data_IF_793536434160
#
_entry.id   IF_793536434160
#
_cell.length_a   1.000
_cell.length_b   1.000
_cell.length_c   1.000
_cell.angle_alpha   90.00
_cell.angle_beta   90.00
_cell.angle_gamma   90.00
#
_symmetry.space_group_name_H-M   'P 1'
#
loop_
_entity.id
_entity.type
_entity.pdbx_description
1 polymer ?
#
# COMPACT_ATOMS: atom_id res chain seq x y z
N UNK A 1 6.12 11.52 -1.71
CA UNK A 1 7.33 11.98 -2.71
C UNK A 1 7.37 13.93 -2.97
N UNK A 2 5.96 14.58 -2.83
CA UNK A 2 5.40 15.69 -2.95
C UNK A 2 5.65 16.16 -1.43
N UNK A 3 5.36 15.60 -0.77
CA UNK A 3 5.38 16.13 1.11
C UNK A 3 6.86 15.60 1.44
N UNK A 4 7.75 14.69 1.02
CA UNK A 4 9.71 14.71 0.99
C UNK A 4 10.20 15.62 0.66
N UNK A 5 9.73 16.48 -0.74
CA UNK A 5 10.23 17.12 -1.69
C UNK A 5 10.24 18.68 -0.95
N UNK A 6 9.10 18.96 -0.01
CA UNK A 6 8.40 20.28 0.13
C UNK A 6 9.24 20.11 1.79
N UNK A 7 9.50 19.22 2.28
CA UNK A 7 10.36 19.34 3.44
C UNK A 7 9.49 18.69 4.71
N UNK A 8 8.32 18.15 4.28
CA UNK A 8 7.48 17.83 5.04
C UNK A 8 7.31 16.52 5.66
N UNK A 9 8.55 15.98 5.97
CA UNK A 9 8.89 14.50 6.26
C UNK A 9 8.26 13.61 6.70
N UNK A 10 7.52 14.62 7.97
CA UNK A 10 6.78 13.78 9.13
C UNK A 10 5.36 13.60 8.55
N UNK A 11 4.92 14.11 7.44
CA UNK A 11 3.77 13.93 6.78
C UNK A 11 3.64 12.74 5.80
N UNK A 12 5.27 12.74 5.20
CA UNK A 12 5.47 11.55 4.42
C UNK A 12 5.25 10.38 5.01
N UNK A 13 5.63 10.41 6.41
CA UNK A 13 6.21 9.02 7.14
C UNK A 13 4.88 8.78 7.76
N UNK A 14 3.98 9.27 7.99
CA UNK A 14 2.94 9.31 8.80
C UNK A 14 1.76 9.04 7.78
N UNK A 15 1.60 9.16 6.38
CA UNK A 15 1.09 8.94 5.39
C UNK A 15 0.98 7.69 5.25
N UNK A 16 2.48 7.28 4.94
CA UNK A 16 3.10 5.40 4.63
C UNK A 16 2.58 4.94 5.79
N UNK A 17 2.91 5.17 7.09
CA UNK A 17 2.20 4.21 7.87
C UNK A 17 1.05 4.47 7.82
N UNK A 18 0.14 5.10 7.98
CA UNK A 18 -1.38 5.52 8.16
C UNK A 18 -2.07 4.67 6.89
N UNK A 19 -1.58 4.72 5.58
CA UNK A 19 -2.11 4.17 4.93
C UNK A 19 -1.91 2.50 4.59
N UNK A 20 -0.80 2.37 5.25
CA UNK A 20 -0.66 0.41 5.79
C UNK A 20 -1.62 0.18 6.03
N UNK A 21 -1.65 0.74 7.63
CA UNK A 21 -3.07 0.42 8.37
C UNK A 21 -3.90 0.21 8.13
N UNK A 22 -4.55 1.35 7.03
CA UNK A 22 -5.54 1.23 6.13
C UNK A 22 -6.01 0.22 5.83
N UNK A 23 -5.13 -0.05 4.46
CA UNK A 23 -5.16 -1.28 3.70
C UNK A 23 -5.13 -2.35 4.65
N UNK A 24 -3.87 -2.66 5.70
CA UNK A 24 -4.46 -3.51 6.00
C UNK A 24 -5.39 -4.31 7.21
N UNK A 25 -6.11 -3.45 7.83
CA UNK A 25 -7.21 -3.44 8.57
C UNK A 25 -9.04 -3.23 8.38
N UNK A 26 -8.64 -2.23 6.91
CA UNK A 26 -10.03 -1.81 6.59
C UNK A 26 -10.04 -2.44 5.20
N UNK A 27 -9.24 -1.53 4.17
CA UNK A 27 -9.48 -2.73 2.75
C UNK A 27 -9.10 -4.39 2.59
N UNK A 28 -8.67 -4.99 3.60
CA UNK A 28 -8.33 -6.21 3.53
C UNK A 28 -10.15 -6.94 4.75
N UNK A 29 -10.26 -6.57 5.92
CA UNK A 29 -11.43 -5.94 6.60
C UNK A 29 -12.65 -5.92 5.52
N UNK A 30 -13.14 -4.91 4.86
CA UNK A 30 -13.99 -5.39 4.05
C UNK A 30 -14.07 -6.23 3.00
N UNK A 31 -13.07 -6.42 2.08
CA UNK A 31 -12.83 -7.72 1.27
C UNK A 31 -13.06 -8.88 2.23
N UNK A 32 -12.14 -9.48 3.58
CA UNK A 32 -12.96 -10.90 3.52
C UNK A 32 -14.66 -10.71 4.25
N UNK A 33 -15.21 -9.80 4.69
CA UNK A 33 -16.76 -9.68 4.60
C UNK A 33 -17.29 -9.85 3.22
N UNK A 34 -17.04 -9.62 2.24
CA UNK A 34 -17.54 -9.31 1.21
C UNK A 34 -17.37 -10.98 0.40
N UNK A 35 -16.21 -11.19 0.86
CA UNK A 35 -15.52 -12.79 0.58
C UNK A 35 -14.83 -13.32 1.04
N UNK A 36 -15.09 -14.46 1.42
CA UNK A 36 -14.13 -15.03 2.73
C UNK A 36 -12.37 -15.24 1.79
N UNK A 37 -11.54 -14.69 1.99
CA UNK A 37 -10.16 -14.18 1.76
C UNK A 37 -9.31 -15.44 2.13
N UNK A 38 -8.93 -16.32 1.26
CA UNK A 38 -8.00 -17.64 1.67
C UNK A 38 -6.76 -17.17 1.25
N UNK A 39 -6.07 -17.68 1.98
CA UNK A 39 -4.11 -17.03 1.83
C UNK A 39 -3.67 -18.43 1.13
N UNK A 40 -3.26 -18.15 -0.20
CA UNK A 40 -1.73 -19.44 -0.13
C UNK A 40 -0.48 -19.39 0.55
N UNK A 41 -0.25 -20.83 0.28
CA UNK A 41 1.18 -21.16 1.41
C UNK A 41 2.09 -20.32 1.40
N UNK A 42 2.15 -19.58 0.00
CA UNK A 42 3.62 -19.04 -0.33
C UNK A 42 3.49 -17.55 0.27
N UNK A 43 2.02 -16.85 0.70
CA UNK A 43 1.83 -15.75 1.00
C UNK A 43 1.71 -15.84 2.61
N UNK A 44 1.14 -16.62 3.37
CA UNK A 44 1.55 -16.95 4.86
C UNK A 44 2.57 -17.15 5.14
N UNK A 45 3.66 -17.73 4.39
CA UNK A 45 5.20 -18.02 4.81
C UNK A 45 6.04 -17.76 4.60
N UNK A 46 5.88 -16.67 3.53
CA UNK A 46 6.66 -15.91 2.86
C UNK A 46 6.57 -14.05 2.70
N UNK A 47 5.51 -13.70 2.14
CA UNK A 47 5.30 -12.68 1.91
C UNK A 47 4.86 -11.91 2.97
N UNK A 48 3.74 -12.24 3.86
CA UNK A 48 3.53 -12.19 5.15
C UNK A 48 4.78 -11.33 6.17
N UNK A 49 5.62 -12.88 6.66
CA UNK A 49 6.66 -12.33 7.14
C UNK A 49 7.57 -11.42 7.13
N UNK A 50 7.84 -11.38 5.71
CA UNK A 50 9.13 -9.96 4.80
C UNK A 50 8.12 -8.79 4.71
N UNK A 51 6.70 -8.91 4.50
CA UNK A 51 6.07 -7.53 4.68
C UNK A 51 6.14 -7.04 6.34
N UNK A 52 5.92 -7.79 7.37
CA UNK A 52 6.46 -7.46 8.82
C UNK A 52 7.78 -7.01 8.94
N UNK A 53 8.97 -8.07 8.21
CA UNK A 53 10.22 -7.35 8.25
C UNK A 53 10.29 -5.94 7.77
N UNK A 54 9.65 -5.69 6.46
CA UNK A 54 10.01 -4.80 5.82
C UNK A 54 9.55 -2.79 7.13
N UNK A 55 8.33 -3.27 7.34
CA UNK A 55 7.26 -2.63 8.62
C UNK A 55 8.36 -2.05 10.09
N UNK A 56 8.86 -3.69 10.02
CA UNK A 56 10.22 -3.46 11.25
C UNK A 56 11.36 -2.58 10.88
N UNK A 57 12.20 -2.76 9.54
CA UNK A 57 13.03 -1.81 9.09
C UNK A 57 12.51 -0.59 9.42
N UNK A 58 11.60 -0.16 8.73
CA UNK A 58 11.16 0.99 8.41
C UNK A 58 11.12 1.63 9.98
N UNK A 59 10.37 1.15 11.32
CA UNK A 59 10.43 1.05 12.61
C UNK A 59 11.58 1.33 12.88
N UNK A 60 12.93 0.64 12.83
CA UNK A 60 13.96 0.57 13.53
C UNK A 60 15.11 1.87 12.88
N UNK A 61 14.84 2.37 11.99
CA UNK A 61 15.33 3.10 10.80
C UNK A 61 14.98 4.75 10.84
N UNK A 62 13.36 4.93 11.18
CA UNK A 62 13.07 5.53 11.42
C UNK A 62 13.40 6.61 12.88
N UNK A 63 13.51 5.06 14.28
CA UNK A 63 13.40 5.63 15.49
C UNK A 63 14.64 5.32 15.84
N UNK A 64 16.17 6.12 14.84
CA UNK A 64 17.18 5.90 15.11
C UNK A 64 17.55 5.07 16.35
N UNK A 65 16.97 3.55 15.98
CA UNK A 65 18.03 2.67 16.92
C UNK A 65 18.61 2.08 16.39
N UNK A 66 19.68 2.34 15.97
CA UNK A 66 20.83 1.98 15.34
C UNK A 66 21.81 3.53 16.03
N UNK A 67 21.44 4.87 15.90
CA UNK A 67 21.75 5.95 16.79
C UNK A 67 22.19 5.52 18.08
N UNK A 68 21.15 5.35 19.01
CA UNK A 68 20.89 4.29 20.27
C UNK A 68 21.95 3.34 20.52
N UNK A 69 22.53 2.48 19.23
CA UNK A 69 23.64 1.56 19.84
C UNK A 69 24.72 1.84 19.46
N UNK A 70 24.97 3.23 18.68
CA UNK A 70 26.42 3.73 18.92
C UNK A 70 26.70 3.54 17.43
N UNK A 71 25.63 2.85 16.23
CA UNK A 71 26.04 2.62 14.93
C UNK A 71 25.91 3.78 13.76
N UNK A 72 25.25 4.43 14.74
CA UNK A 72 25.15 5.59 13.44
C UNK A 72 24.89 6.95 13.73
N UNK A 73 24.81 8.22 13.40
CA UNK A 73 24.50 9.66 13.59
C UNK A 73 23.15 9.76 14.18
N UNK A 74 23.01 10.46 15.39
CA UNK A 74 21.76 10.48 15.85
C UNK A 74 21.12 11.94 15.48
N UNK A 75 20.60 11.06 14.29
CA UNK A 75 19.11 12.13 14.41
C UNK A 75 17.41 11.36 14.08
N UNK A 76 16.78 11.81 14.53
CA UNK A 76 15.54 11.15 14.61
C UNK A 76 14.91 11.42 12.71
N UNK A 77 14.90 10.70 12.20
CA UNK A 77 14.49 10.27 10.68
C UNK A 77 15.17 9.47 9.65
N UNK A 78 14.13 9.22 8.82
CA UNK A 78 15.47 8.10 7.74
C UNK A 78 16.16 8.87 7.22
N UNK A 79 17.72 8.44 6.89
CA UNK A 79 18.88 9.13 6.43
C UNK A 79 18.99 8.54 4.98
N UNK A 80 19.48 9.31 4.25
CA UNK A 80 20.05 8.60 2.99
C UNK A 80 20.36 7.50 2.55
N UNK A 81 21.24 7.19 3.63
CA UNK A 81 21.89 5.71 3.60
C UNK A 81 20.75 4.57 3.89
N UNK A 82 19.64 4.76 4.83
CA UNK A 82 18.51 4.16 5.22
C UNK A 82 17.62 3.73 3.86
N UNK A 83 17.29 5.16 2.87
CA UNK A 83 16.64 4.90 1.77
C UNK A 83 17.07 4.19 0.86
N UNK A 84 18.85 3.68 0.82
CA UNK A 84 19.55 3.22 -0.06
C UNK A 84 19.33 1.61 0.23
N UNK A 85 19.27 1.41 1.35
CA UNK A 85 18.99 0.15 2.27
C UNK A 85 17.90 -0.39 1.77
N UNK A 86 16.49 0.62 1.80
CA UNK A 86 15.44 -0.01 1.63
C UNK A 86 14.96 -0.13 0.26
N UNK A 87 15.39 0.41 -0.60
CA UNK A 87 15.95 0.48 -1.98
C UNK A 87 16.41 -1.10 -2.66
N UNK A 88 17.40 -1.64 -1.79
CA UNK A 88 18.26 -2.33 -2.56
C UNK A 88 16.91 -3.71 -1.51
N UNK A 89 16.15 -4.06 -0.21
CA UNK A 89 15.42 -4.45 0.24
C UNK A 89 14.28 -4.69 -0.93
N UNK A 90 13.50 -3.61 -1.32
CA UNK A 90 13.08 -3.77 -2.43
C UNK A 90 13.29 -4.40 -3.62
N UNK A 91 14.26 -4.10 -4.34
CA UNK A 91 14.60 -5.35 -5.40
C UNK A 91 14.97 -6.39 -5.10
N UNK A 92 15.46 -6.84 -4.01
CA UNK A 92 15.71 -8.52 -3.04
C UNK A 92 14.18 -8.73 -3.61
N UNK A 93 13.19 -8.51 -3.10
CA UNK A 93 11.80 -8.75 -2.57
C UNK A 93 11.06 -8.50 -4.16
N UNK A 94 11.60 -7.44 -5.38
CA UNK A 94 11.06 -7.87 -6.41
C UNK A 94 11.50 -8.96 -7.48
N UNK A 95 13.09 -9.06 -7.52
CA UNK A 95 13.81 -10.27 -7.58
C UNK A 95 12.78 -11.44 -7.60
N UNK A 96 12.34 -11.97 -6.33
CA UNK A 96 11.75 -12.75 -5.54
C UNK A 96 10.94 -12.91 -6.41
N UNK A 97 9.77 -12.09 -6.16
CA UNK A 97 8.06 -12.13 -6.52
C UNK A 97 8.02 -12.75 -8.26
N UNK A 98 9.31 -12.13 -8.77
CA UNK A 98 9.35 -12.42 -10.35
C UNK A 98 9.76 -13.57 -10.57
N UNK A 99 10.39 -13.79 -10.02
CA UNK A 99 11.54 -15.50 -9.95
C UNK A 99 9.94 -16.59 -9.55
N UNK A 100 9.21 -16.51 -8.54
CA UNK A 100 8.18 -17.34 -8.06
C UNK A 100 7.11 -17.19 -8.52
N UNK A 101 7.17 -15.78 -9.46
CA UNK A 101 6.22 -15.85 -10.55
C UNK A 101 5.60 -16.64 -11.70
N UNK A 102 7.59 -16.68 -12.12
CA UNK A 102 7.57 -17.35 -13.20
C UNK A 102 8.19 -18.91 -13.11
N UNK A 103 8.13 -19.59 -11.58
CA UNK A 103 8.60 -21.06 -11.67
C UNK A 103 7.03 -21.45 -11.12
N UNK A 104 5.74 -20.97 -10.50
CA UNK A 104 4.68 -21.52 -10.19
C UNK A 104 3.70 -21.34 -11.30
N UNK A 105 3.90 -20.94 -12.70
CA UNK A 105 3.18 -21.04 -14.01
C UNK A 105 1.98 -21.78 -13.93
N UNK A 106 2.24 -22.82 -13.44
CA UNK A 106 1.35 -23.85 -13.48
C UNK A 106 -0.23 -24.26 -12.93
N UNK A 107 -0.16 -23.79 -11.85
CA UNK A 107 -1.20 -23.72 -10.80
C UNK A 107 -2.16 -22.78 -10.81
N UNK A 108 -2.22 -21.67 -11.91
CA UNK A 108 -2.87 -20.34 -12.34
C UNK A 108 -3.98 -20.70 -13.61
N UNK A 109 -3.24 -21.53 -14.08
CA UNK A 109 -3.99 -21.63 -15.85
C UNK A 109 -5.59 -22.24 -16.18
N UNK A 110 -6.30 -22.08 -15.03
CA UNK A 110 -7.61 -22.88 -15.38
C UNK A 110 -8.52 -21.37 -15.21
N UNK A 111 -8.79 -20.39 -15.34
CA UNK A 111 -9.31 -19.52 -15.88
C UNK A 111 -9.11 -18.60 -16.90
N UNK A 112 -10.29 -19.22 -17.70
CA UNK A 112 -10.51 -19.10 -19.63
C UNK A 112 -11.03 -17.42 -19.50
N UNK A 113 -9.78 -16.71 -19.53
CA UNK A 113 -10.51 -15.11 -19.29
C UNK A 113 -10.64 -14.77 -21.38
N UNK A 114 -11.21 -14.42 -21.10
CA UNK A 114 -12.04 -14.26 -22.67
C UNK A 114 -11.07 -12.84 -22.69
N UNK A 115 -10.24 -12.75 -23.90
CA UNK A 115 -9.08 -12.33 -24.40
C UNK A 115 -9.50 -10.87 -24.69
N UNK A 116 -9.93 -9.44 -23.91
CA UNK A 116 -9.94 -8.23 -24.53
C UNK A 116 -9.12 -7.72 -25.13
N UNK A 117 -8.88 -6.61 -26.92
CA UNK A 117 -8.09 -6.33 -27.10
C UNK A 117 -7.22 -4.70 -26.41
N UNK A 118 -5.71 -5.39 -26.44
CA UNK A 118 -5.16 -5.24 -25.63
C UNK A 118 -5.21 -3.39 -25.16
N UNK A 119 -5.34 -2.88 -26.29
CA UNK A 119 -5.71 -0.90 -26.79
C UNK A 119 -7.25 -0.59 -25.73
N UNK A 120 -8.27 -1.62 -25.73
CA UNK A 120 -9.31 -1.57 -24.94
C UNK A 120 -9.21 -1.89 -23.65
N UNK A 121 -8.20 -3.01 -22.86
CA UNK A 121 -7.85 -3.24 -21.77
C UNK A 121 -7.00 -1.24 -21.34
N UNK A 122 -6.03 -0.94 -22.02
CA UNK A 122 -5.62 0.59 -21.85
C UNK A 122 -6.39 1.33 -21.70
N UNK A 123 -7.55 1.27 -22.38
CA UNK A 123 -8.56 2.41 -22.35
C UNK A 123 -9.08 2.26 -21.05
N UNK A 124 -9.96 1.29 -20.80
CA UNK A 124 -10.44 0.94 -19.67
C UNK A 124 -9.43 1.54 -18.29
N UNK A 125 -8.08 0.61 -17.96
CA UNK A 125 -7.33 0.72 -16.86
C UNK A 125 -7.60 2.44 -16.59
N UNK A 126 -7.14 3.11 -18.01
CA UNK A 126 -6.72 4.75 -18.30
C UNK A 126 -8.03 5.66 -17.54
N UNK A 127 -9.48 5.40 -17.97
CA UNK A 127 -10.64 5.57 -17.74
C UNK A 127 -10.91 5.69 -16.75
N UNK A 128 -10.40 4.30 -15.92
CA UNK A 128 -10.69 3.32 -14.90
C UNK A 128 -10.11 4.87 -13.42
N UNK A 129 -8.49 4.51 -13.66
CA UNK A 129 -7.63 5.00 -12.90
C UNK A 129 -7.79 6.83 -12.48
N UNK A 130 -7.96 7.17 -13.83
CA UNK A 130 -8.60 8.84 -13.91
C UNK A 130 -10.00 8.71 -12.82
N UNK A 131 -10.99 7.90 -12.88
CA UNK A 131 -12.24 8.24 -12.65
C UNK A 131 -11.86 8.08 -10.63
N UNK A 132 -10.87 7.17 -10.62
CA UNK A 132 -10.62 6.60 -9.15
C UNK A 132 -9.83 7.75 -8.34
N UNK A 133 -9.16 8.48 -9.42
CA UNK A 133 -7.80 9.54 -8.90
C UNK A 133 -8.72 10.99 -8.78
N UNK A 134 -9.65 11.52 -9.87
CA UNK A 134 -10.59 12.41 -9.37
C UNK A 134 -11.82 12.09 -8.73
N UNK A 135 -12.43 11.35 -8.28
CA UNK A 135 -13.27 10.94 -7.52
C UNK A 135 -12.85 11.01 -5.82
N UNK A 136 -11.57 10.11 -5.89
CA UNK A 136 -10.70 10.32 -4.38
C UNK A 136 -10.57 11.28 -3.80
N UNK A 137 -9.96 12.50 -5.05
CA UNK A 137 -9.73 14.05 -4.67
C UNK A 137 -10.99 14.48 -4.16
N UNK A 138 -12.33 14.47 -4.83
CA UNK A 138 -13.43 15.00 -4.33
C UNK A 138 -13.42 14.84 -2.78
N UNK A 139 -13.66 12.94 -2.70
CA UNK A 139 -13.98 13.11 -1.63
C UNK A 139 -13.48 13.42 -0.46
N UNK A 140 -12.07 13.39 -0.62
CA UNK A 140 -10.86 14.00 0.60
C UNK A 140 -10.92 14.99 0.60
N UNK A 141 -11.24 15.94 -0.37
CA UNK A 141 -11.10 17.62 -0.27
C UNK A 141 -12.42 18.24 0.75
N UNK A 142 -13.66 17.26 0.60
CA UNK A 142 -14.64 17.84 0.56
C UNK A 142 -14.68 17.40 2.27
N UNK A 143 -14.56 16.10 2.88
CA UNK A 143 -14.08 15.31 4.38
C UNK A 143 -13.55 15.94 4.88
N UNK A 144 -12.29 16.62 4.59
CA UNK A 144 -10.83 17.75 5.17
C UNK A 144 -11.97 19.11 5.38
N UNK A 145 -12.31 19.69 4.68
CA UNK A 145 -13.67 20.43 4.86
C UNK A 145 -14.47 20.62 5.90
N UNK A 146 -15.07 19.58 5.85
CA UNK A 146 -15.69 19.18 7.00
C UNK A 146 -15.38 18.99 8.58
N UNK A 147 -13.98 18.33 8.24
CA UNK A 147 -13.22 17.71 9.55
C UNK A 147 -12.76 18.93 10.54
N UNK A 148 -12.29 20.07 9.24
CA UNK A 148 -11.97 21.31 9.60
C UNK A 148 -13.04 22.06 10.55
N UNK A 149 -14.10 21.85 10.15
CA UNK A 149 -15.22 22.83 10.39
C UNK A 149 -15.74 22.20 11.98
N UNK A 150 -15.72 20.97 12.13
CA UNK A 150 -15.78 20.21 13.59
C UNK A 150 -14.61 20.73 13.92
N UNK A 151 -13.67 21.12 14.30
CA UNK A 151 -11.95 21.74 14.85
C UNK A 151 -11.34 20.40 14.78
N UNK A 152 -11.21 19.60 14.06
CA UNK A 152 -10.41 18.60 14.44
C UNK A 152 -8.79 19.11 13.31
N UNK A 153 -8.29 18.93 14.21
CA UNK A 153 -6.76 19.26 13.99
C UNK A 153 -6.48 18.89 12.27
N UNK A 154 -5.67 19.25 11.87
CA UNK A 154 -4.84 18.87 10.99
C UNK A 154 -3.96 18.04 10.57
N UNK A 155 -3.17 17.38 12.15
CA UNK A 155 -2.35 16.22 11.80
C UNK A 155 -3.30 14.96 11.96
N UNK A 156 -4.32 15.32 13.02
CA UNK A 156 -5.70 13.67 12.82
C UNK A 156 -6.22 13.63 11.17
N UNK A 157 -6.12 15.10 10.76
CA UNK A 157 -7.14 14.65 8.98
C UNK A 157 -6.22 14.07 8.32
N UNK A 158 -4.47 14.62 8.22
CA UNK A 158 -3.82 13.99 7.76
C UNK A 158 -3.98 12.51 7.74
N UNK A 159 -3.35 12.08 8.79
CA UNK A 159 -3.48 10.85 9.59
C UNK A 159 -4.79 9.43 9.13
N UNK A 160 -5.84 10.06 9.15
CA UNK A 160 -6.94 9.36 8.91
C UNK A 160 -7.37 10.06 7.45
N UNK A 161 -8.24 11.07 6.70
CA UNK A 161 -8.89 11.40 6.15
C UNK A 161 -7.98 11.50 4.97
N UNK A 162 -6.55 11.89 4.93
CA UNK A 162 -5.76 11.67 3.70
C UNK A 162 -5.37 10.45 3.19
N UNK A 163 -4.80 9.85 4.24
CA UNK A 163 -4.53 8.50 4.19
C UNK A 163 -5.70 7.24 3.83
N UNK A 164 -6.82 7.77 4.35
CA UNK A 164 -7.84 6.57 3.31
C UNK A 164 -8.40 7.45 2.39
N UNK A 165 -8.16 8.36 1.73
CA UNK A 165 -8.28 8.96 0.47
C UNK A 165 -7.11 8.13 -0.56
N UNK A 166 -5.81 8.30 -0.03
CA UNK A 166 -4.67 7.68 -0.97
C UNK A 166 -5.17 6.41 -1.09
N UNK A 167 -5.79 5.61 -0.22
CA UNK A 167 -5.70 4.22 -0.35
C UNK A 167 -7.29 3.91 -1.08
N UNK A 168 -8.33 4.64 -1.79
CA UNK A 168 -9.67 4.84 -2.53
C UNK A 168 -9.25 3.59 -3.33
N UNK A 169 -8.25 4.08 -4.09
CA UNK A 169 -7.96 2.88 -5.28
C UNK A 169 -7.58 1.56 -5.33
N UNK A 170 -7.11 1.36 -4.28
CA UNK A 170 -6.92 0.38 -3.45
C UNK A 170 -7.93 -0.97 -2.75
N UNK A 171 -8.47 0.59 -2.32
CA UNK A 171 -9.87 -0.13 -1.95
C UNK A 171 -10.86 -0.56 -2.87
N UNK A 172 -11.19 -0.02 -3.91
CA UNK A 172 -11.74 -0.16 -4.72
C UNK A 172 -11.46 -1.43 -5.48
N UNK A 173 -10.02 -1.75 -6.05
CA UNK A 173 -9.86 -3.14 -6.83
C UNK A 173 -9.62 -4.47 -5.49
N UNK A 174 -9.21 -4.01 -4.39
CA UNK A 174 -9.75 -5.54 -3.18
C UNK A 174 -11.13 -5.76 -3.41
N UNK A 175 -11.84 -4.50 -3.08
CA UNK A 175 -13.23 -5.13 -2.92
C UNK A 175 -13.84 -5.64 -4.39
N UNK A 176 -13.63 -5.09 -5.69
CA UNK A 176 -13.67 -5.89 -6.87
C UNK A 176 -13.40 -7.07 -7.37
N UNK A 177 -12.08 -7.27 -6.79
CA UNK A 177 -11.30 -8.52 -6.28
C UNK A 177 -12.13 -9.37 -5.34
N UNK A 178 -12.12 -9.40 -4.61
CA UNK A 178 -13.88 -9.86 -3.89
C UNK A 178 -14.91 -10.11 -3.97
N UNK A 179 -14.88 -9.40 -4.58
CA UNK A 179 -16.55 -9.46 -5.24
C UNK A 179 -16.33 -10.49 -6.72
N UNK A 180 -15.34 -10.97 -7.32
CA UNK A 180 -14.81 -11.77 -8.92
C UNK A 180 -14.34 -12.72 -7.88
N UNK A 181 -14.36 -13.36 -6.56
CA UNK A 181 -13.79 -14.01 -5.54
C UNK A 181 -12.57 -14.22 -6.15
N UNK A 182 -11.77 -13.34 -6.77
CA UNK A 182 -10.22 -12.95 -6.87
C UNK A 182 -9.26 -13.30 -5.47
N UNK A 183 -9.00 -14.08 -4.96
CA UNK A 183 -8.70 -13.99 -3.03
C UNK A 183 -7.20 -13.26 -3.44
N UNK A 184 -6.39 -13.96 -4.47
CA UNK A 184 -5.47 -13.94 -4.38
C UNK A 184 -4.82 -11.89 -5.17
N UNK A 185 -5.69 -11.77 -6.12
CA UNK A 185 -5.48 -9.94 -6.22
C UNK A 185 -6.05 -9.48 -4.57
N UNK A 186 -7.26 -9.86 -4.63
CA UNK A 186 -7.67 -9.11 -2.68
C UNK A 186 -6.70 -8.90 -1.69
N UNK A 187 -5.40 -9.93 -1.53
CA UNK A 187 -4.29 -10.01 -0.96
C UNK A 187 -3.08 -9.11 -1.26
N UNK A 188 -3.19 -9.56 -2.20
CA UNK A 188 -1.87 -8.57 -2.76
C UNK A 188 -1.67 -6.98 -3.71
N UNK A 189 -3.02 -6.56 -3.04
CA UNK A 189 -2.94 -5.46 -3.33
C UNK A 189 -3.13 -4.68 -2.23
N UNK A 190 -3.03 -5.55 -0.79
CA UNK A 190 -2.77 -4.99 0.67
C UNK A 190 -1.60 -4.97 0.87
#
# INVERSE_FOLDING_TARGET
IVAATEGSSDIALTNILGSNIINTLIILGISATIFPVACKKSTYRIEIPLSALAGLAVLLLGTNFFGLLHLGESNNGVSRFDGVMLIIVFIIFCTYTIYQGLHNRDESSNESFEAMPIWKSILLIAIGLTGLIFGGELIVNNAITIAKSWGISESVIGVTVVALGTSLPELATSAMAALKKNTDLAIGNV
#
